data_IF_089711559814
#
_entry.id   IF_089711559814
#
_cell.length_a   1.000
_cell.length_b   1.000
_cell.length_c   1.000
_cell.angle_alpha   90.00
_cell.angle_beta   90.00
_cell.angle_gamma   90.00
#
_symmetry.space_group_name_H-M   'P 1'
#
loop_
_entity.id
_entity.type
_entity.pdbx_description
1 polymer ?
#
# COMPACT_ATOMS: atom_id res chain seq x y z
N UNK A 1 6.57 -20.66 -15.16
CA UNK A 1 7.16 -19.78 -14.69
C UNK A 1 6.95 -18.47 -15.00
N UNK A 2 6.23 -17.79 -14.59
CA UNK A 2 5.90 -16.24 -14.78
C UNK A 2 6.62 -15.22 -14.40
N UNK A 3 7.59 -14.40 -15.13
CA UNK A 3 8.24 -13.67 -14.68
C UNK A 3 7.77 -12.22 -15.17
N UNK A 4 7.65 -11.53 -13.91
CA UNK A 4 7.56 -10.15 -13.51
C UNK A 4 8.66 -9.36 -13.36
N UNK A 5 9.43 -8.17 -14.47
CA UNK A 5 10.25 -7.49 -14.23
C UNK A 5 10.05 -5.58 -13.83
N UNK A 6 10.82 -4.93 -13.01
CA UNK A 6 10.06 -3.90 -12.49
C UNK A 6 8.62 -3.22 -12.93
N UNK A 7 8.09 -4.12 -12.06
CA UNK A 7 6.24 -3.68 -11.91
C UNK A 7 6.36 -1.99 -11.80
N UNK A 8 5.74 -1.67 -13.02
CA UNK A 8 5.38 0.37 -13.05
C UNK A 8 4.67 0.41 -11.27
N UNK A 9 3.62 -0.16 -11.58
CA UNK A 9 3.17 -0.17 -10.60
C UNK A 9 2.97 -0.90 -9.06
N UNK A 10 2.86 -0.03 -7.84
CA UNK A 10 2.88 -0.88 -6.70
C UNK A 10 1.48 0.00 -5.70
N UNK A 11 1.39 -0.82 -4.80
CA UNK A 11 -0.21 -0.62 -4.15
C UNK A 11 -0.21 -1.21 -2.81
N UNK A 12 0.08 -0.08 -1.50
CA UNK A 12 -0.30 -0.48 -0.62
C UNK A 12 -1.49 0.19 0.29
N UNK A 13 -2.45 -0.61 0.48
CA UNK A 13 -4.20 -0.48 0.92
C UNK A 13 -4.20 -1.17 2.36
N UNK A 14 -5.33 -0.53 2.82
CA UNK A 14 -5.62 -1.23 4.39
C UNK A 14 -7.22 -0.89 4.37
N UNK A 15 -7.55 -1.61 4.36
CA UNK A 15 -9.20 -1.41 4.83
C UNK A 15 -9.58 -2.43 5.73
N UNK A 16 -10.02 -2.13 7.05
CA UNK A 16 -10.21 -2.61 8.33
C UNK A 16 -11.53 -3.63 8.24
N UNK A 17 -12.47 -2.77 7.25
CA UNK A 17 -13.60 -3.98 7.08
C UNK A 17 -13.93 -4.43 6.17
N UNK A 18 -12.66 -4.76 5.41
CA UNK A 18 -12.46 -6.00 4.92
C UNK A 18 -11.18 -7.17 4.66
N UNK A 19 -10.87 -6.38 6.07
CA UNK A 19 -9.81 -7.95 6.27
C UNK A 19 -8.40 -8.11 5.87
N UNK A 20 -8.25 -7.38 4.45
CA UNK A 20 -7.08 -8.02 3.77
C UNK A 20 -6.41 -6.60 3.48
N UNK A 21 -5.34 -6.57 3.33
CA UNK A 21 -4.16 -5.94 3.57
C UNK A 21 -3.68 -6.13 1.56
N UNK A 22 -3.76 -4.75 0.55
CA UNK A 22 -3.27 -4.98 -0.71
C UNK A 22 -1.73 -4.81 0.03
N UNK A 23 -0.67 -5.18 -0.57
CA UNK A 23 0.62 -5.25 -0.44
C UNK A 23 1.34 -5.11 -2.01
N UNK A 24 1.09 -5.47 -3.04
CA UNK A 24 1.00 -5.14 -4.68
C UNK A 24 0.10 -5.07 -5.45
N UNK A 25 0.76 -4.50 -6.99
CA UNK A 25 -0.59 -4.44 -7.57
C UNK A 25 0.46 -4.83 -8.87
N UNK A 26 1.33 -5.39 -9.25
CA UNK A 26 1.92 -6.38 -9.96
C UNK A 26 2.56 -7.97 -9.60
N UNK A 27 2.06 -8.54 -9.61
CA UNK A 27 0.73 -9.31 -9.65
C UNK A 27 -0.10 -8.15 -8.13
N UNK A 28 -1.67 -7.99 -8.15
CA UNK A 28 -2.69 -7.82 -7.27
C UNK A 28 -2.21 -8.65 -6.19
N UNK A 29 -1.36 -8.65 -5.08
CA UNK A 29 -1.69 -9.47 -3.83
C UNK A 29 -2.21 -8.83 -2.55
N UNK A 30 -2.43 -9.76 -2.17
CA UNK A 30 -3.77 -9.52 -0.65
C UNK A 30 -3.02 -10.21 0.18
N UNK A 31 -2.67 -9.91 1.37
CA UNK A 31 -3.01 -10.47 2.89
C UNK A 31 -4.31 -10.58 3.54
N UNK A 32 -4.93 -11.61 3.84
CA UNK A 32 -6.07 -12.18 4.78
C UNK A 32 -5.70 -11.80 6.03
N UNK A 33 -5.78 -10.96 6.89
CA UNK A 33 -5.52 -10.70 8.16
C UNK A 33 -6.27 -11.66 9.48
N UNK A 34 -7.10 -12.77 8.58
CA UNK A 34 -7.58 -13.72 9.56
C UNK A 34 -7.00 -15.08 9.19
N UNK A 35 -7.07 -15.08 7.90
CA UNK A 35 -6.48 -16.62 7.63
C UNK A 35 -5.20 -16.60 7.32
N UNK A 36 -4.17 -15.58 7.70
CA UNK A 36 -2.68 -15.35 7.71
C UNK A 36 -1.90 -15.70 6.43
N UNK A 37 -3.18 -15.40 5.53
CA UNK A 37 -2.36 -16.02 3.93
C UNK A 37 -2.47 -15.12 3.09
N UNK A 38 -1.48 -15.06 2.28
CA UNK A 38 -1.25 -14.67 1.00
C UNK A 38 -2.07 -14.78 -0.38
N UNK A 39 -2.85 -13.89 -0.96
CA UNK A 39 -3.78 -14.34 -2.48
C UNK A 39 -3.05 -13.73 -3.17
N UNK A 40 -3.13 -13.81 -4.62
CA UNK A 40 -3.47 -13.01 -6.04
C UNK A 40 -4.55 -13.20 -6.49
N UNK A 41 -4.53 -12.32 -6.71
CA UNK A 41 -6.13 -11.83 -7.61
C UNK A 41 -5.81 -12.45 -9.20
N UNK A 42 -6.62 -13.42 -9.45
CA UNK A 42 -6.44 -13.62 -10.84
C UNK A 42 -7.37 -12.76 -12.15
N UNK A 43 -8.21 -11.78 -11.70
CA UNK A 43 -8.92 -10.88 -12.07
C UNK A 43 -8.71 -9.32 -12.19
N UNK A 44 -7.44 -8.72 -11.84
CA UNK A 44 -7.93 -7.59 -11.40
C UNK A 44 -8.14 -6.52 -11.97
N UNK A 45 -8.61 -6.34 -13.35
CA UNK A 45 -9.39 -5.86 -14.49
C UNK A 45 -11.39 -5.89 -14.16
N UNK A 46 -11.87 -6.92 -13.10
CA UNK A 46 -12.79 -7.07 -13.25
C UNK A 46 -13.55 -7.71 -12.08
N UNK A 47 -14.50 -8.72 -11.48
CA UNK A 47 -14.43 -9.08 -9.91
C UNK A 47 -13.87 -9.87 -9.36
N UNK A 48 -12.93 -9.48 -8.31
CA UNK A 48 -12.16 -10.08 -7.47
C UNK A 48 -12.13 -11.93 -7.96
N UNK A 49 -10.94 -12.33 -8.16
CA UNK A 49 -10.73 -13.68 -8.23
C UNK A 49 -9.83 -14.22 -7.63
N UNK A 50 -9.20 -14.74 -5.90
CA UNK A 50 -8.46 -14.77 -5.13
C UNK A 50 -8.07 -16.28 -5.13
N UNK A 51 -7.06 -16.09 -5.22
CA UNK A 51 -6.29 -18.17 -5.09
C UNK A 51 -5.04 -17.61 -4.03
N UNK A 52 -4.95 -18.42 -3.30
CA UNK A 52 -4.06 -18.81 -2.34
C UNK A 52 -2.56 -18.97 -2.96
N UNK A 53 -1.58 -17.98 -2.39
CA UNK A 53 -0.30 -18.36 -2.57
C UNK A 53 0.46 -18.88 -1.72
N UNK A 54 1.45 -19.57 -2.27
CA UNK A 54 1.95 -20.66 -1.75
C UNK A 54 3.70 -20.77 -1.61
N UNK A 55 4.73 -21.12 -1.01
CA UNK A 55 5.81 -20.88 -0.66
C UNK A 55 6.82 -19.81 -0.94
N UNK A 56 6.04 -18.91 -0.71
CA UNK A 56 6.76 -17.73 -0.87
C UNK A 56 7.92 -17.48 0.20
N UNK A 57 8.70 -17.10 -1.01
CA UNK A 57 10.32 -16.73 -0.63
C UNK A 57 10.58 -15.17 -1.36
N UNK A 58 11.83 -14.77 -0.33
CA UNK A 58 12.45 -13.89 -1.11
C UNK A 58 14.32 -13.70 -1.32
N UNK A 59 14.59 -12.84 -1.63
CA UNK A 59 15.69 -12.48 -1.66
C UNK A 59 16.49 -11.79 -0.72
N UNK A 60 17.68 -11.75 0.13
CA UNK A 60 18.11 -11.30 1.13
C UNK A 60 17.67 -9.78 0.95
N UNK A 61 18.28 -9.63 0.09
CA UNK A 61 17.85 -7.38 -0.46
C UNK A 61 16.77 -7.05 -0.86
N UNK A 62 15.59 -8.19 -0.80
CA UNK A 62 13.78 -8.20 -1.08
C UNK A 62 14.21 -7.24 -2.50
N UNK A 63 14.96 -7.53 -3.52
CA UNK A 63 14.99 -7.21 -4.77
C UNK A 63 13.98 -8.26 -5.55
N UNK A 64 14.06 -9.72 -4.57
CA UNK A 64 13.51 -10.70 -5.57
C UNK A 64 12.11 -11.31 -4.87
N UNK A 65 11.03 -11.73 -4.86
CA UNK A 65 10.14 -12.20 -4.47
C UNK A 65 9.69 -13.53 -5.67
N UNK A 66 9.40 -15.02 -4.70
CA UNK A 66 9.30 -16.13 -5.83
C UNK A 66 8.07 -16.73 -5.10
N UNK A 67 7.05 -17.30 -5.56
CA UNK A 67 5.80 -17.32 -4.74
C UNK A 67 5.30 -18.68 -6.11
N UNK A 68 4.32 -19.76 -5.48
CA UNK A 68 3.23 -20.44 -6.20
C UNK A 68 1.99 -20.06 -6.24
N UNK A 69 1.36 -20.41 -6.89
CA UNK A 69 -0.31 -20.44 -7.37
C UNK A 69 -0.86 -21.42 -8.36
N UNK A 70 -2.29 -20.75 -8.09
CA UNK A 70 -2.89 -21.56 -8.87
C UNK A 70 -3.62 -20.13 -9.88
N UNK A 71 -3.47 -20.36 -11.55
CA UNK A 71 -3.33 -19.60 -11.94
C UNK A 71 -4.07 -19.85 -13.21
N UNK A 72 -5.43 -19.06 -13.68
CA UNK A 72 -6.46 -19.73 -14.28
C UNK A 72 -6.19 -21.46 -14.46
N UNK A 73 -6.23 -22.08 -13.59
CA UNK A 73 -6.95 -23.47 -13.36
C UNK A 73 -5.12 -24.08 -13.70
N UNK A 74 -4.39 -23.76 -13.75
CA UNK A 74 -3.10 -23.97 -13.66
C UNK A 74 -2.03 -23.99 -12.41
N UNK A 75 -1.13 -24.78 -12.13
CA UNK A 75 -0.28 -24.87 -10.93
C UNK A 75 0.87 -23.44 -12.05
N UNK A 76 1.31 -22.54 -10.96
CA UNK A 76 2.07 -22.04 -11.82
C UNK A 76 3.11 -21.20 -10.81
N UNK A 77 4.62 -21.20 -11.06
CA UNK A 77 5.30 -20.89 -10.48
C UNK A 77 5.99 -18.81 -10.71
N UNK A 78 6.09 -17.90 -9.97
CA UNK A 78 6.08 -16.28 -10.09
C UNK A 78 7.82 -15.88 -9.92
N UNK A 79 8.02 -15.19 -10.22
CA UNK A 79 9.28 -14.39 -10.11
C UNK A 79 9.13 -12.92 -10.47
N UNK A 80 9.16 -12.24 -9.27
CA UNK A 80 8.72 -10.73 -8.87
C UNK A 80 10.19 -10.05 -8.66
N UNK A 81 10.75 -9.35 -9.64
CA UNK A 81 11.97 -8.79 -9.15
C UNK A 81 11.50 -7.56 -9.61
N UNK A 82 11.88 -6.37 -8.36
CA UNK A 82 11.86 -4.96 -8.37
C UNK A 82 12.70 -3.87 -8.54
N UNK A 83 12.84 -2.78 -8.87
CA UNK A 83 14.14 -2.10 -9.11
C UNK A 83 14.06 -0.92 -7.59
N UNK A 84 12.95 -0.26 -7.49
CA UNK A 84 12.68 0.37 -6.78
C UNK A 84 13.06 0.05 -5.07
N UNK A 85 13.36 0.78 -4.31
CA UNK A 85 13.11 0.72 -3.04
C UNK A 85 11.57 0.42 -2.49
N UNK A 86 10.67 1.29 -2.99
CA UNK A 86 9.18 0.94 -2.73
C UNK A 86 8.80 -0.62 -2.82
N UNK A 87 9.15 -1.57 -3.83
CA UNK A 87 9.32 -2.58 -4.03
C UNK A 87 9.87 -3.47 -2.97
N UNK A 88 10.93 -2.80 -2.59
CA UNK A 88 11.62 -3.64 -1.25
C UNK A 88 10.98 -3.55 -0.24
N UNK A 89 10.33 -2.55 -0.02
CA UNK A 89 9.89 -2.27 1.22
C UNK A 89 8.12 -2.72 1.19
N UNK A 90 7.31 -2.93 0.08
CA UNK A 90 6.16 -3.80 0.25
C UNK A 90 6.37 -5.35 0.43
N UNK A 91 7.74 -6.07 0.43
CA UNK A 91 8.18 -7.54 0.25
C UNK A 91 8.72 -7.61 1.55
N UNK A 92 9.56 -6.30 2.10
CA UNK A 92 9.28 -6.55 3.39
C UNK A 92 8.42 -6.88 4.46
N UNK A 93 7.59 -5.88 3.79
CA UNK A 93 6.51 -5.96 4.68
C UNK A 93 5.47 -7.13 4.53
N UNK A 94 5.12 -7.95 3.36
CA UNK A 94 4.42 -8.94 2.68
C UNK A 94 5.71 -10.01 3.70
N UNK A 95 6.76 -10.51 3.67
CA UNK A 95 7.32 -10.81 4.70
C UNK A 95 6.76 -11.02 6.32
N UNK A 96 7.04 -9.61 6.67
CA UNK A 96 6.55 -9.52 8.45
C UNK A 96 5.22 -9.89 8.35
N UNK A 97 4.05 -9.53 7.55
CA UNK A 97 2.67 -10.32 7.88
C UNK A 97 3.10 -12.14 7.63
N UNK A 98 3.55 -12.26 6.85
CA UNK A 98 3.59 -13.96 6.64
C UNK A 98 4.33 -14.86 7.75
N UNK A 99 5.06 -14.03 8.20
CA UNK A 99 6.37 -14.66 9.22
C UNK A 99 5.77 -14.32 10.83
N UNK A 100 5.33 -13.15 11.02
CA UNK A 100 6.04 -12.23 12.37
C UNK A 100 3.87 -12.32 13.05
N UNK A 101 4.00 -12.61 14.31
CA UNK A 101 3.17 -12.43 15.24
C UNK A 101 2.39 -10.71 15.02
N UNK A 102 2.52 -9.99 14.55
CA UNK A 102 2.37 -8.70 14.17
C UNK A 102 0.84 -8.73 14.24
N UNK A 103 0.04 -8.07 15.16
CA UNK A 103 -1.50 -8.21 15.20
C UNK A 103 -2.19 -6.79 14.89
N UNK A 104 -2.39 -7.35 13.56
CA UNK A 104 -3.24 -6.17 12.40
C UNK A 104 -4.39 -6.07 13.09
N UNK A 105 -4.33 -4.91 14.25
CA UNK A 105 -5.12 -4.63 15.31
C UNK A 105 -6.95 -4.62 14.68
N UNK A 106 -7.70 -5.27 15.27
CA UNK A 106 -8.91 -4.99 15.19
C UNK A 106 -9.72 -3.91 16.05
N UNK A 107 -10.56 -3.69 14.59
CA UNK A 107 -11.27 -2.71 15.26
C UNK A 107 -11.31 -1.26 14.16
N UNK A 108 -12.13 -0.51 14.27
CA UNK A 108 -12.67 1.07 13.86
C UNK A 108 -11.02 1.45 13.23
N UNK A 109 -10.41 1.48 12.05
CA UNK A 109 -9.28 2.52 11.54
C UNK A 109 -9.69 3.36 10.12
N UNK A 110 -8.86 3.96 10.57
CA UNK A 110 -8.73 4.67 8.81
C UNK A 110 -8.30 3.76 7.95
N UNK A 111 -9.33 4.61 6.49
CA UNK A 111 -9.01 2.94 5.58
C UNK A 111 -7.72 4.04 4.51
N UNK A 112 -6.66 3.29 4.17
CA UNK A 112 -4.94 3.78 3.96
C UNK A 112 -5.22 3.76 2.28
N UNK A 113 -4.82 4.03 1.83
CA UNK A 113 -4.33 3.67 0.36
C UNK A 113 -2.91 4.81 -0.14
N UNK A 114 -2.01 3.92 -0.80
CA UNK A 114 -0.69 4.53 -1.11
C UNK A 114 -0.20 3.63 -2.48
N UNK A 115 -1.02 4.43 -3.13
CA UNK A 115 0.00 4.25 -4.87
C UNK A 115 1.07 4.64 -5.16
N UNK A 116 2.35 3.35 -5.54
CA UNK A 116 3.32 4.45 -6.19
C UNK A 116 3.08 3.88 -7.97
N UNK A 117 4.15 4.92 -8.18
CA UNK A 117 4.61 4.42 -9.61
C UNK A 117 5.72 5.06 -10.16
N UNK A 118 6.19 3.77 -10.76
CA UNK A 118 8.02 4.24 -11.21
C UNK A 118 8.58 4.60 -10.08
N UNK A 119 8.01 3.88 -8.39
CA UNK A 119 8.88 4.13 -7.29
C UNK A 119 8.67 5.38 -6.73
N UNK A 120 7.72 6.20 -7.17
CA UNK A 120 7.47 7.32 -6.75
C UNK A 120 5.88 7.58 -6.00
N UNK A 121 5.73 7.95 -5.29
CA UNK A 121 4.35 8.21 -4.64
C UNK A 121 3.46 8.96 -5.86
N UNK A 122 2.42 8.35 -5.97
CA UNK A 122 1.78 8.87 -7.23
C UNK A 122 0.16 9.08 -6.22
N UNK A 123 -0.31 8.47 -5.77
CA UNK A 123 -1.34 8.62 -4.31
C UNK A 123 -1.25 8.45 -3.13
N UNK A 124 -1.66 8.89 -2.28
CA UNK A 124 -1.68 8.88 -0.89
C UNK A 124 -3.52 9.09 -0.82
N UNK A 125 -4.18 8.50 0.10
CA UNK A 125 -5.48 8.40 0.21
C UNK A 125 -5.75 8.31 1.82
N UNK A 126 -6.09 8.87 2.68
CA UNK A 126 -6.75 8.69 4.25
C UNK A 126 -8.06 9.19 4.27
N UNK A 127 -8.75 7.93 4.79
CA UNK A 127 -10.30 7.86 4.86
C UNK A 127 -10.75 7.88 6.70
N UNK A 128 -11.08 8.88 7.28
CA UNK A 128 -12.16 8.25 8.55
C UNK A 128 -13.42 8.24 8.17
N UNK A 129 -13.64 6.64 8.22
CA UNK A 129 -15.43 6.69 8.34
C UNK A 129 -15.85 5.96 9.40
N UNK A 130 -16.95 6.70 10.13
CA UNK A 130 -17.64 6.69 11.36
C UNK A 130 -19.12 6.24 10.60
N UNK A 131 -19.39 5.20 11.02
CA UNK A 131 -20.97 4.70 10.55
C UNK A 131 -21.60 4.75 9.38
N UNK A 132 -20.49 4.38 8.74
CA UNK A 132 -20.54 4.62 6.82
C UNK A 132 -20.33 5.99 6.30
N UNK A 133 -20.09 6.70 7.13
CA UNK A 133 -19.76 8.67 6.50
C UNK A 133 -18.22 9.07 6.47
N UNK A 134 -18.09 9.39 5.86
CA UNK A 134 -16.81 10.16 5.54
C UNK A 134 -16.72 11.01 6.68
N UNK A 135 -15.81 11.32 7.99
CA UNK A 135 -15.82 12.59 8.68
C UNK A 135 -14.68 13.05 8.18
N UNK A 136 -13.69 12.53 7.98
CA UNK A 136 -12.17 13.59 7.63
C UNK A 136 -11.80 12.26 6.29
N UNK A 137 -11.06 13.10 5.41
CA UNK A 137 -10.07 12.47 4.57
C UNK A 137 -8.65 13.54 3.71
N UNK A 138 -7.89 12.83 4.09
CA UNK A 138 -6.70 13.21 3.34
C UNK A 138 -6.51 13.15 1.76
N UNK A 139 -6.07 13.48 0.83
CA UNK A 139 -5.56 13.13 -0.54
C UNK A 139 -4.93 13.61 -0.64
N UNK A 140 -3.36 13.18 -1.01
CA UNK A 140 -2.33 13.56 -1.71
C UNK A 140 -2.35 12.93 -3.07
N UNK A 141 -1.92 13.81 -4.06
CA UNK A 141 -1.61 13.17 -5.79
C UNK A 141 -0.80 13.76 -6.16
N UNK A 142 0.11 12.99 -7.02
CA UNK A 142 1.65 13.28 -7.70
C UNK A 142 1.15 14.07 -8.97
N UNK A 143 1.03 15.04 -9.27
CA UNK A 143 1.28 15.89 -10.54
C UNK A 143 2.16 16.32 -11.38
N UNK A 144 2.68 17.15 -12.37
CA UNK A 144 3.66 17.28 -12.75
C UNK A 144 5.15 17.48 -11.94
N UNK A 145 5.49 16.48 -11.47
CA UNK A 145 6.29 16.36 -10.96
C UNK A 145 6.54 17.07 -8.91
N UNK A 146 5.04 16.92 -8.89
CA UNK A 146 5.01 17.89 -7.35
C UNK A 146 3.70 16.81 -6.67
N UNK A 147 4.25 16.47 -5.42
CA UNK A 147 3.14 16.72 -4.60
C UNK A 147 2.41 17.81 -4.50
N UNK A 148 0.57 17.36 -4.10
CA UNK A 148 -0.74 18.61 -3.93
C UNK A 148 -1.49 17.92 -3.51
N UNK A 149 -2.01 18.56 -1.74
CA UNK A 149 -3.05 18.20 -1.62
C UNK A 149 -4.31 18.49 -2.16
N UNK A 150 -5.28 17.71 -2.34
CA UNK A 150 -6.42 17.65 -2.48
C UNK A 150 -7.52 17.91 -1.71
N UNK A 151 -8.14 19.28 -1.76
CA UNK A 151 -9.50 19.68 -0.74
C UNK A 151 -10.46 19.05 -1.89
N UNK A 152 -11.43 18.71 -1.23
CA UNK A 152 -12.57 18.06 -1.75
C UNK A 152 -13.84 19.86 -2.05
N UNK A 153 -13.49 20.23 -1.44
CA UNK A 153 -14.65 21.30 -1.52
C UNK A 153 -13.95 22.82 -0.60
N UNK A 154 -14.24 24.08 -0.81
CA UNK A 154 -13.90 24.12 -2.27
C UNK A 154 -12.83 23.28 -3.05
N UNK A 155 -13.33 22.72 -4.24
CA UNK A 155 -12.32 22.01 -4.57
C UNK A 155 -10.60 23.40 -5.26
N UNK A 156 -9.86 22.37 -4.69
CA UNK A 156 -8.22 23.30 -4.48
C UNK A 156 -7.77 22.18 -4.66
N UNK A 157 -6.23 22.25 -5.10
CA UNK A 157 -4.96 21.38 -4.97
C UNK A 157 -3.57 22.44 -4.50
N UNK A 158 -3.58 22.08 -3.64
CA UNK A 158 -2.49 23.13 -2.97
C UNK A 158 -0.89 22.39 -3.21
N UNK A 159 -0.24 22.55 -3.33
CA UNK A 159 1.62 22.28 -4.01
C UNK A 159 1.79 22.08 -2.47
N UNK A 160 2.69 20.71 -2.35
CA UNK A 160 2.84 20.33 -0.93
C UNK A 160 4.75 20.75 -1.22
N UNK A 161 5.51 21.60 0.29
CA UNK A 161 6.69 21.36 -0.06
C UNK A 161 7.15 20.17 0.58
N UNK A 162 6.52 19.45 1.51
CA UNK A 162 7.04 18.04 2.15
C UNK A 162 5.45 17.65 2.71
N UNK A 163 5.85 16.05 2.76
CA UNK A 163 5.01 15.18 3.64
C UNK A 163 5.76 14.18 4.19
N UNK A 164 5.46 13.88 5.83
CA UNK A 164 6.16 13.32 6.07
C UNK A 164 4.71 12.67 7.44
N UNK A 165 5.44 11.49 8.28
CA UNK A 165 4.76 11.12 9.26
C UNK A 165 5.63 10.87 10.89
N UNK A 166 4.88 11.72 11.28
CA UNK A 166 5.41 12.55 12.64
C UNK A 166 5.16 11.91 14.00
N UNK A 167 5.22 10.52 14.55
CA UNK A 167 4.87 9.66 15.33
C UNK A 167 3.19 8.77 14.63
N UNK A 168 2.03 9.38 15.10
CA UNK A 168 0.94 9.22 14.26
C UNK A 168 0.33 10.28 13.61
N UNK A 169 0.78 11.44 13.33
CA UNK A 169 0.53 12.58 12.59
C UNK A 169 1.24 12.12 11.12
N UNK A 170 0.08 12.56 10.18
CA UNK A 170 0.49 12.46 8.87
C UNK A 170 0.51 14.20 8.79
N UNK A 171 1.31 14.52 8.62
CA UNK A 171 2.04 16.27 8.28
C UNK A 171 2.09 16.39 6.54
N UNK A 172 1.13 17.44 6.28
CA UNK A 172 1.26 18.09 4.68
C UNK A 172 1.44 19.81 4.82
N UNK A 173 2.84 19.94 4.49
CA UNK A 173 3.60 21.32 4.48
C UNK A 173 3.18 21.66 3.18
N UNK A 174 2.47 22.58 3.44
CA UNK A 174 2.22 23.98 2.23
C UNK A 174 2.87 25.49 2.39
N UNK A 175 3.26 26.23 1.25
CA UNK A 175 4.05 27.42 1.36
C UNK A 175 3.38 28.13 2.60
N UNK A 176 1.69 28.53 2.69
CA UNK A 176 0.95 28.67 3.59
C UNK A 176 1.11 28.52 5.09
N UNK A 177 0.68 26.83 5.02
CA UNK A 177 0.19 26.46 6.14
C UNK A 177 0.76 25.38 6.58
N UNK A 178 0.61 24.30 7.69
CA UNK A 178 0.95 22.99 7.79
C UNK A 178 -0.70 22.39 7.89
N UNK A 179 -0.55 21.81 7.04
CA UNK A 179 -2.17 20.64 7.03
C UNK A 179 -2.22 19.28 8.21
N UNK A 180 -2.40 19.17 9.18
CA UNK A 180 -1.96 17.39 9.90
C UNK A 180 -3.76 16.55 9.99
N UNK A 181 -3.18 15.47 10.49
CA UNK A 181 -4.22 14.40 10.36
C UNK A 181 -3.70 13.54 11.55
N UNK A 182 -3.95 13.18 12.17
CA UNK A 182 -3.97 12.07 13.64
C UNK A 182 -4.35 11.12 12.63
N UNK A 183 -3.56 10.01 12.52
CA UNK A 183 -3.96 8.28 11.69
C UNK A 183 -4.30 7.72 13.22
N UNK A 184 -5.33 7.01 12.92
CA UNK A 184 -6.06 5.77 13.86
C UNK A 184 -5.87 4.70 12.69
N UNK A 185 -4.49 4.18 12.90
CA UNK A 185 -3.97 2.98 12.02
C UNK A 185 -3.10 2.10 13.31
N UNK A 186 -2.98 0.65 12.94
CA UNK A 186 -2.06 -0.25 13.46
C UNK A 186 -0.51 0.13 13.51
N UNK A 187 0.31 -0.03 14.29
CA UNK A 187 1.68 0.04 14.09
C UNK A 187 2.29 -0.22 12.41
N UNK A 188 2.26 -1.31 12.25
CA UNK A 188 2.62 -1.80 10.96
C UNK A 188 2.41 -1.19 9.54
N UNK A 189 0.78 -0.49 9.74
CA UNK A 189 0.63 0.33 8.53
C UNK A 189 1.45 1.66 8.92
N UNK A 190 1.39 2.22 9.60
CA UNK A 190 1.93 3.45 9.94
C UNK A 190 3.29 3.37 9.62
N UNK A 191 4.00 2.57 10.11
CA UNK A 191 5.34 2.53 9.71
C UNK A 191 5.74 2.10 8.33
N UNK A 192 4.41 1.56 7.42
CA UNK A 192 4.62 1.06 6.07
C UNK A 192 4.25 2.61 5.54
N UNK A 193 3.60 3.07 5.33
CA UNK A 193 3.13 4.51 5.48
C UNK A 193 4.44 5.14 4.81
N UNK A 194 5.07 5.48 6.58
CA UNK A 194 6.40 5.88 6.48
C UNK A 194 7.68 6.07 5.56
N UNK A 195 7.89 4.46 5.18
CA UNK A 195 9.08 3.86 4.63
C UNK A 195 8.42 4.33 3.35
N UNK A 196 6.99 4.44 3.31
CA UNK A 196 7.08 4.20 1.10
C UNK A 196 6.72 5.85 0.90
N UNK A 197 6.65 6.57 2.19
CA UNK A 197 6.67 8.04 1.84
C UNK A 197 8.07 8.52 1.74
N UNK A 198 8.90 8.06 2.62
CA UNK A 198 10.17 8.55 2.31
C UNK A 198 10.71 7.75 1.22
N UNK A 199 10.62 6.65 0.92
CA UNK A 199 11.37 5.96 -0.43
C UNK A 199 10.83 6.55 -1.89
N UNK A 200 9.92 7.06 -1.46
CA UNK A 200 9.33 7.85 -2.48
C UNK A 200 9.34 8.99 -2.63
N UNK A 201 9.82 9.87 -2.41
CA UNK A 201 10.27 10.82 -2.70
C UNK A 201 11.28 11.38 -3.65
N UNK A 202 12.06 10.49 -3.74
CA UNK A 202 13.14 10.39 -5.41
C UNK A 202 13.15 10.04 -6.22
#
# INVERSE_FOLDING_TARGET
MQIVRNPKSAVFSWDYRSGMIRVSAEPSLYFDTSARSLYIDQNPAADRSLTQVRNTSFSEDFTVMRFDATWHSTSESFEVTGRYQTDRILRQVTQRLLTGDDAVASGPQDVIEVHVLDGTIAVINVLRVVEGVVEKSIRITHKDGRLHLVVPSPWKRTELTSVAIEGSRLVCRTPDEDVTYELSACPLVVETMTALIDAGRT
#
